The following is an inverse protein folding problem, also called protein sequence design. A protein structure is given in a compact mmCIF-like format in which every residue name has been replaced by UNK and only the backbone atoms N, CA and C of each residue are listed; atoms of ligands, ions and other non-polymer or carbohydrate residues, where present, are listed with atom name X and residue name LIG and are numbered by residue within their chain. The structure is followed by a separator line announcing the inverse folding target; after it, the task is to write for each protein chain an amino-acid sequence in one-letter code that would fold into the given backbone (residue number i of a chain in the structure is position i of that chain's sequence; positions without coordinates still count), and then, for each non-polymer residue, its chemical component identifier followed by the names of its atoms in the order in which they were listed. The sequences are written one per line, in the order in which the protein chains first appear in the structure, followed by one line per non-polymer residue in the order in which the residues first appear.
data_IF_951743500073
#
_entry.id   IF_951743500073
#
_cell.length_a   1.000
_cell.length_b   1.000
_cell.length_c   1.000
_cell.angle_alpha   90.00
_cell.angle_beta   90.00
_cell.angle_gamma   90.00
#
_symmetry.space_group_name_H-M   'P 1'
#
loop_
_entity.id
_entity.type
_entity.pdbx_description
1 polymer ?
#
# COMPACT_ATOMS: atom_id res chain seq x y z
N UNK A 1 -35.16 -9.68 -39.60
CA UNK A 1 -35.00 -9.14 -38.38
C UNK A 1 -34.37 -10.22 -37.20
N UNK A 2 -33.81 -10.46 -37.21
CA UNK A 2 -33.14 -11.81 -35.87
C UNK A 2 -33.25 -11.47 -34.18
N UNK A 3 -34.11 -11.84 -33.86
CA UNK A 3 -34.26 -11.67 -32.18
C UNK A 3 -33.39 -12.28 -31.83
N UNK A 4 -32.21 -11.91 -31.27
CA UNK A 4 -30.76 -12.67 -30.56
C UNK A 4 -31.43 -12.39 -28.75
N UNK A 5 -31.54 -13.55 -28.36
CA UNK A 5 -32.12 -14.08 -26.61
C UNK A 5 -30.58 -14.15 -26.56
N UNK A 6 -30.28 -13.25 -25.89
CA UNK A 6 -29.23 -13.47 -24.23
C UNK A 6 -29.22 -14.30 -23.51
N UNK A 7 -29.13 -15.38 -23.14
CA UNK A 7 -29.34 -16.19 -22.12
C UNK A 7 -28.03 -15.91 -21.13
N UNK A 8 -28.54 -15.41 -19.94
CA UNK A 8 -27.55 -15.03 -19.02
C UNK A 8 -26.90 -16.54 -18.14
N UNK A 9 -26.32 -17.05 -18.71
CA UNK A 9 -25.80 -18.23 -17.54
C UNK A 9 -25.38 -17.53 -16.18
N UNK A 10 -25.89 -17.52 -14.98
CA UNK A 10 -25.92 -17.56 -13.71
C UNK A 10 -24.97 -18.70 -13.11
N UNK A 11 -23.78 -18.70 -13.38
CA UNK A 11 -22.84 -19.50 -12.75
C UNK A 11 -22.72 -19.69 -11.09
N UNK A 12 -23.47 -20.75 -10.32
CA UNK A 12 -23.46 -20.62 -8.73
C UNK A 12 -21.72 -21.15 -8.68
N UNK A 13 -20.92 -20.36 -8.38
CA UNK A 13 -19.84 -20.87 -7.39
C UNK A 13 -19.84 -21.26 -6.19
N UNK A 14 -19.92 -22.36 -5.49
CA UNK A 14 -19.89 -23.21 -4.55
C UNK A 14 -18.03 -22.54 -4.23
N UNK A 15 -18.69 -21.40 -2.62
CA UNK A 15 -17.55 -21.04 -1.81
C UNK A 15 -17.32 -22.00 -0.72
N UNK A 16 -16.46 -22.75 -1.31
CA UNK A 16 -16.04 -23.53 -0.06
C UNK A 16 -14.68 -22.64 1.02
N UNK A 17 -15.04 -22.96 1.86
CA UNK A 17 -14.77 -22.34 3.02
C UNK A 17 -13.10 -22.87 4.06
N UNK A 18 -12.33 -23.09 3.68
CA UNK A 18 -10.53 -23.50 3.79
C UNK A 18 -10.11 -22.01 4.34
N UNK A 19 -9.73 -21.95 5.81
CA UNK A 19 -9.33 -21.14 6.53
C UNK A 19 -8.13 -20.80 6.27
N UNK A 20 -8.08 -20.48 4.86
CA UNK A 20 -6.70 -19.18 4.72
C UNK A 20 -6.50 -18.15 4.95
N UNK A 21 -5.57 -18.63 6.39
CA UNK A 21 -5.46 -17.37 6.91
C UNK A 21 -5.13 -15.88 5.65
N UNK A 22 -5.58 -14.53 5.27
CA UNK A 22 -5.09 -14.06 4.40
C UNK A 22 -4.02 -13.68 4.43
N UNK A 23 -3.09 -13.51 4.09
CA UNK A 23 -1.48 -13.64 3.50
C UNK A 23 -1.91 -12.01 2.76
N UNK A 24 -1.71 -10.71 3.84
CA UNK A 24 -1.87 -9.65 3.42
C UNK A 24 -0.72 -9.06 2.27
N UNK A 25 -0.99 -9.11 1.32
CA UNK A 25 -0.19 -8.87 0.40
C UNK A 25 -0.46 -6.82 -0.02
N UNK A 26 0.73 -5.83 0.46
CA UNK A 26 0.76 -4.49 0.17
C UNK A 26 1.57 -3.80 -1.09
N UNK A 27 1.02 -3.98 -2.21
CA UNK A 27 1.56 -3.41 -3.48
C UNK A 27 0.78 -1.94 -3.97
N UNK A 28 2.40 -1.53 -4.47
CA UNK A 28 1.89 -0.05 -4.86
C UNK A 28 2.58 -0.12 -6.28
N UNK A 29 2.24 0.45 -7.72
CA UNK A 29 3.00 0.11 -8.73
C UNK A 29 2.34 1.72 -9.65
N UNK A 30 3.53 1.99 -10.33
CA UNK A 30 2.96 3.06 -11.03
C UNK A 30 4.14 2.88 -12.41
N UNK A 31 3.18 3.19 -13.16
CA UNK A 31 3.89 2.06 -14.54
C UNK A 31 4.60 0.90 -14.80
N UNK A 32 5.79 0.98 -15.18
CA UNK A 32 6.30 -0.53 -15.01
C UNK A 32 7.33 -0.68 -13.30
N UNK A 33 7.12 0.51 -12.49
CA UNK A 33 8.09 0.24 -11.49
C UNK A 33 7.06 -0.24 -9.89
N UNK A 34 7.38 -0.48 -9.46
CA UNK A 34 6.48 -1.29 -8.41
C UNK A 34 7.35 -2.01 -6.80
N UNK A 35 6.43 -1.99 -6.08
CA UNK A 35 6.60 -2.68 -4.74
C UNK A 35 5.42 -3.55 -3.85
N UNK A 36 6.08 -4.58 -3.57
CA UNK A 36 5.15 -5.58 -2.92
C UNK A 36 5.81 -5.95 -2.09
N UNK A 37 4.77 -6.28 -0.93
CA UNK A 37 5.55 -6.51 0.81
C UNK A 37 4.57 -7.55 1.14
N UNK A 38 4.90 -8.99 1.41
CA UNK A 38 4.30 -10.14 1.62
C UNK A 38 4.12 -10.81 3.19
N UNK A 39 4.85 -9.39 3.82
CA UNK A 39 5.41 -10.18 5.39
C UNK A 39 6.68 -10.80 5.51
N UNK A 40 7.02 -10.87 4.67
CA UNK A 40 8.21 -11.90 4.73
C UNK A 40 9.63 -11.20 4.03
N UNK A 41 9.33 -10.35 2.69
CA UNK A 41 10.20 -9.44 2.06
C UNK A 41 9.42 -8.39 1.07
N UNK A 42 10.58 -7.62 0.79
CA UNK A 42 10.05 -6.75 -0.16
C UNK A 42 10.31 -6.91 -1.61
N UNK A 43 9.68 -6.87 -2.05
CA UNK A 43 10.20 -7.28 -4.18
C UNK A 43 10.01 -5.83 -4.12
N UNK A 44 10.94 -5.21 -5.15
CA UNK A 44 10.90 -3.99 -5.87
C UNK A 44 10.87 -4.21 -7.44
N UNK A 45 10.02 -4.06 -7.90
CA UNK A 45 10.17 -3.57 -9.69
C UNK A 45 10.85 -2.22 -9.72
N UNK A 46 11.58 -1.74 -11.19
CA UNK A 46 11.74 -1.05 -11.44
C UNK A 46 11.97 -1.15 -13.11
N UNK A 47 11.41 0.14 -14.30
CA UNK A 47 11.83 -0.19 -15.62
C UNK A 47 13.34 -0.77 -15.84
N UNK A 48 13.11 -1.77 -16.72
CA UNK A 48 14.79 -1.71 -17.64
C UNK A 48 15.93 -2.39 -16.47
N UNK A 49 14.97 -2.72 -14.94
CA UNK A 49 15.64 -3.74 -14.16
C UNK A 49 15.35 -5.12 -13.54
N UNK A 50 16.12 -5.79 -13.35
CA UNK A 50 16.20 -7.09 -12.69
C UNK A 50 15.03 -6.56 -11.31
N UNK A 51 14.27 -7.93 -11.15
CA UNK A 51 13.76 -7.73 -9.52
C UNK A 51 14.76 -7.64 -8.68
N UNK A 52 14.38 -6.48 -7.34
CA UNK A 52 15.67 -6.83 -6.21
C UNK A 52 14.10 -7.27 -5.15
N UNK A 53 14.65 -8.06 -4.15
CA UNK A 53 14.35 -8.98 -2.98
C UNK A 53 15.11 -8.44 -1.61
N UNK A 54 14.28 -7.80 -1.29
CA UNK A 54 15.16 -7.66 0.77
C UNK A 54 13.94 -8.58 1.47
N UNK A 55 14.41 -9.30 2.24
CA UNK A 55 14.41 -10.38 3.30
C UNK A 55 14.40 -9.11 4.65
N UNK A 56 13.53 -9.88 5.79
CA UNK A 56 13.67 -9.30 6.61
C UNK A 56 14.67 -9.08 7.76
N UNK A 57 15.70 -9.86 7.03
CA UNK A 57 16.87 -9.77 8.04
C UNK A 57 17.73 -9.01 7.48
N UNK A 58 17.74 -8.02 5.93
CA UNK A 58 18.13 -7.24 5.63
C UNK A 58 19.09 -7.49 4.14
N UNK A 59 18.97 -8.98 3.85
CA UNK A 59 19.62 -9.60 2.85
C UNK A 59 18.64 -9.58 1.70
N UNK A 60 19.32 -8.56 0.70
CA UNK A 60 19.80 -8.24 -0.64
C UNK A 60 19.84 -9.37 -1.84
N UNK A 61 18.76 -9.46 -2.55
CA UNK A 61 19.13 -10.13 -4.04
C UNK A 61 18.42 -9.41 -4.77
N UNK A 62 19.20 -9.79 -6.16
CA UNK A 62 18.95 -9.31 -7.49
C UNK A 62 18.97 -10.25 -8.23
N UNK A 63 17.56 -10.32 -9.71
CA UNK A 63 17.33 -11.39 -10.34
C UNK A 63 17.11 -12.78 -9.50
N UNK A 64 17.25 -13.04 -8.53
CA UNK A 64 17.15 -14.22 -7.41
C UNK A 64 18.85 -14.24 -6.93
N UNK A 65 19.92 -13.85 -7.14
CA UNK A 65 21.10 -13.81 -6.94
C UNK A 65 21.34 -12.90 -5.82
N UNK A 66 22.24 -13.31 -4.54
CA UNK A 66 22.31 -12.67 -3.13
C UNK A 66 23.64 -12.01 -3.72
N UNK A 67 23.24 -10.71 -3.14
CA UNK A 67 24.01 -9.57 -3.29
C UNK A 67 25.00 -9.57 -1.72
N UNK A 68 26.08 -9.70 -1.85
CA UNK A 68 27.55 -10.13 -0.34
C UNK A 68 27.54 -8.58 0.23
N UNK A 69 26.78 -8.65 1.29
CA UNK A 69 26.64 -7.52 1.77
C UNK A 69 27.38 -7.23 2.94
N UNK A 70 28.61 -6.39 3.80
CA UNK A 70 28.75 -6.36 5.03
C UNK A 70 28.11 -6.00 6.50
N UNK A 71 28.18 -6.08 7.25
CA UNK A 71 27.10 -6.53 8.14
C UNK A 71 26.90 -4.43 8.34
N UNK A 72 27.63 -3.86 8.10
CA UNK A 72 26.61 -2.37 8.14
C UNK A 72 25.88 -2.05 6.81
N UNK A 73 26.32 -2.70 5.80
CA UNK A 73 25.44 -2.74 4.51
C UNK A 73 23.90 -3.83 4.89
N UNK A 74 24.10 -4.88 5.31
CA UNK A 74 23.23 -5.84 5.83
C UNK A 74 21.65 -4.98 6.65
N UNK A 75 22.63 -3.98 7.86
CA UNK A 75 22.20 -3.51 8.45
C UNK A 75 20.99 -2.35 8.26
N UNK A 76 21.67 -1.20 7.18
CA UNK A 76 21.39 -0.23 6.45
C UNK A 76 19.74 -1.00 5.54
N UNK A 77 20.01 -1.90 4.96
CA UNK A 77 19.25 -2.78 4.23
C UNK A 77 17.70 -2.95 4.79
N UNK A 78 18.04 -3.85 5.98
CA UNK A 78 17.09 -3.76 7.42
C UNK A 78 16.15 -2.74 8.06
N UNK A 79 16.91 -1.47 8.02
CA UNK A 79 16.25 0.10 8.58
C UNK A 79 14.91 0.01 7.34
N UNK A 80 16.04 0.19 5.92
CA UNK A 80 14.49 0.42 4.64
C UNK A 80 13.67 -0.97 5.02
N UNK A 81 13.71 -2.33 4.80
CA UNK A 81 12.80 -2.95 4.99
C UNK A 81 11.81 -2.41 6.08
N UNK A 82 12.28 -2.23 7.48
CA UNK A 82 11.40 -1.86 8.28
C UNK A 82 10.41 -0.68 7.89
N UNK A 83 10.68 0.38 7.47
CA UNK A 83 10.64 1.26 6.99
C UNK A 83 9.65 0.91 6.17
N UNK A 84 9.53 0.10 5.03
CA UNK A 84 8.27 -0.41 4.27
C UNK A 84 7.51 -0.62 4.88
N UNK A 85 7.89 -1.90 6.17
CA UNK A 85 6.72 -2.28 6.47
C UNK A 85 5.90 -1.05 7.45
N UNK A 86 6.75 -0.35 8.25
CA UNK A 86 6.05 0.77 8.67
C UNK A 86 4.42 1.44 7.91
N UNK A 87 5.15 2.04 6.47
CA UNK A 87 4.02 2.07 5.37
C UNK A 87 2.47 1.44 5.33
N UNK A 88 3.13 0.19 4.85
CA UNK A 88 2.77 -0.96 4.81
C UNK A 88 1.46 -1.09 6.22
N UNK A 89 1.90 -0.87 7.04
CA UNK A 89 0.95 -1.21 8.05
C UNK A 89 0.26 -0.33 8.58
N UNK A 90 0.71 1.35 8.42
CA UNK A 90 -0.23 2.21 8.31
C UNK A 90 -1.24 2.15 6.71
N UNK A 91 -0.83 1.55 6.08
CA UNK A 91 -1.84 1.78 4.48
C UNK A 91 -3.40 0.48 4.85
N UNK A 92 -2.81 -0.39 5.70
CA UNK A 92 -3.86 -1.22 6.44
C UNK A 92 -4.45 -0.42 7.09
N UNK A 93 -4.26 0.19 8.34
CA UNK A 93 -4.42 0.98 9.36
C UNK A 93 -5.80 1.95 8.76
N UNK A 94 -5.42 2.80 7.79
CA UNK A 94 -6.10 3.52 7.23
C UNK A 94 -6.80 2.81 6.20
N UNK A 95 -6.51 2.07 4.86
CA UNK A 95 -7.12 1.34 4.23
C UNK A 95 -8.30 0.85 5.07
N UNK A 96 -8.34 0.50 6.04
CA UNK A 96 -9.60 -0.73 7.33
C UNK A 96 -10.44 0.73 8.01
N UNK A 97 -9.80 1.57 8.25
CA UNK A 97 -10.59 2.91 8.67
C UNK A 97 -11.49 3.47 7.64
N UNK A 98 -10.68 3.51 6.13
CA UNK A 98 -11.81 4.49 5.35
C UNK A 98 -12.35 3.70 4.94
N UNK A 99 -12.39 2.15 4.82
CA UNK A 99 -13.71 1.27 4.43
C UNK A 99 -14.84 1.33 5.75
N UNK A 100 -14.67 1.36 7.02
CA UNK A 100 -15.19 1.63 7.58
C UNK A 100 -16.26 2.71 7.32
N UNK A 101 -15.31 4.08 7.87
CA UNK A 101 -16.07 5.40 7.26
C UNK A 101 -17.07 5.61 6.21
N UNK A 102 -16.85 4.81 4.78
CA UNK A 102 -17.30 4.96 3.46
C UNK A 102 -18.59 3.85 3.72
N UNK A 103 -18.58 2.51 4.67
CA UNK A 103 -19.70 1.76 5.20
C UNK A 103 -20.74 2.93 6.13
N UNK A 104 -20.53 3.53 7.12
CA UNK A 104 -20.85 4.40 7.31
C UNK A 104 -22.17 5.51 6.91
N UNK A 105 -20.77 6.04 6.35
CA UNK A 105 -21.41 7.15 5.39
C UNK A 105 -22.79 6.58 4.19
N UNK A 106 -22.60 5.34 3.67
CA UNK A 106 -23.67 5.06 2.99
C UNK A 106 -24.86 4.87 3.84
N UNK A 107 -24.41 4.14 4.98
CA UNK A 107 -25.45 3.55 5.67
C UNK A 107 -26.44 5.14 6.41
N UNK A 108 -26.15 6.10 6.77
CA UNK A 108 -26.46 7.37 7.33
C UNK A 108 -27.18 8.50 6.10
N UNK A 109 -26.46 8.17 4.58
CA UNK A 109 -27.23 8.61 3.35
C UNK A 109 -28.45 7.89 3.00
N UNK A 110 -29.21 6.45 3.10
CA UNK A 110 -29.50 5.90 3.22
C UNK A 110 -31.26 6.41 4.56
N UNK A 111 -30.37 6.47 5.24
CA UNK A 111 -31.15 7.39 6.37
C UNK A 111 -31.66 8.40 6.20
N UNK A 112 -30.66 9.63 5.15
CA UNK A 112 -30.81 11.01 5.60
C UNK A 112 -32.18 10.64 4.02
N UNK A 113 -32.13 9.97 3.26
CA UNK A 113 -33.19 9.51 2.50
C UNK A 113 -34.35 9.35 2.81
N UNK A 114 -34.60 8.39 3.80
CA UNK A 114 -35.63 8.14 4.62
C UNK A 114 -36.23 8.89 5.44
N UNK A 115 -35.23 9.58 6.15
CA UNK A 115 -36.08 10.64 7.28
C UNK A 115 -36.22 12.38 6.99
N UNK A 116 -35.70 12.30 5.51
CA UNK A 116 -35.89 13.66 5.18
C UNK A 116 -34.92 14.43 5.23
N UNK A 117 -33.49 14.24 6.00
CA UNK A 117 -32.11 15.28 6.93
C UNK A 117 -31.43 14.86 6.09
N UNK A 118 -31.33 14.97 4.64
CA UNK A 118 -29.58 14.93 4.34
C UNK A 118 -28.62 15.39 4.33
N UNK A 119 -29.36 16.93 4.28
CA UNK A 119 -28.19 18.07 4.42
C UNK A 119 -27.52 17.66 5.79
N UNK A 120 -28.38 18.19 6.62
CA UNK A 120 -27.53 18.01 8.42
C UNK A 120 -26.83 16.62 8.81
N UNK A 121 -27.20 15.49 7.69
CA UNK A 121 -26.12 14.13 7.66
C UNK A 121 -25.13 14.07 7.01
N UNK A 122 -24.99 15.01 6.13
CA UNK A 122 -23.86 15.18 4.45
C UNK A 122 -22.86 15.98 5.62
N UNK A 123 -23.53 17.41 5.84
CA UNK A 123 -22.53 18.26 7.09
C UNK A 123 -21.45 17.94 8.05
N UNK A 124 -22.15 16.48 8.97
CA UNK A 124 -21.58 15.82 9.77
C UNK A 124 -20.77 14.81 9.43
N UNK A 125 -21.23 14.10 8.26
CA UNK A 125 -20.08 13.42 7.28
C UNK A 125 -19.11 13.85 6.82
N UNK A 126 -19.10 15.27 6.44
CA UNK A 126 -17.85 15.57 5.57
C UNK A 126 -16.81 16.00 7.17
N UNK A 127 -17.51 16.44 7.89
CA UNK A 127 -16.74 16.39 9.11
C UNK A 127 -15.59 15.61 9.55
N UNK A 128 -16.64 14.62 9.88
CA UNK A 128 -15.96 12.94 9.95
C UNK A 128 -14.91 12.80 9.19
N UNK A 129 -14.76 13.11 7.68
CA UNK A 129 -13.93 13.35 6.49
C UNK A 129 -12.85 14.05 6.72
N UNK A 130 -13.30 15.19 7.27
CA UNK A 130 -11.72 16.21 7.14
C UNK A 130 -10.87 15.56 7.92
N UNK A 131 -11.46 15.16 9.47
CA UNK A 131 -10.75 14.70 10.78
C UNK A 131 -10.46 13.36 10.51
N UNK A 132 -10.68 12.33 9.39
CA UNK A 132 -10.14 10.85 9.11
C UNK A 132 -8.77 11.63 7.94
N UNK A 133 -9.08 12.26 7.12
CA UNK A 133 -8.08 12.90 5.90
C UNK A 133 -6.77 13.90 6.72
N UNK A 134 -7.08 14.05 8.04
CA UNK A 134 -5.85 14.66 8.49
C UNK A 134 -5.19 13.44 9.23
N UNK A 135 -6.13 12.43 9.75
CA UNK A 135 -5.19 11.73 10.47
C UNK A 135 -4.66 10.51 9.19
N UNK A 136 -5.05 10.54 8.12
CA UNK A 136 -4.39 9.85 6.96
C UNK A 136 -3.15 10.39 6.54
N UNK A 137 -3.36 11.61 6.50
CA UNK A 137 -1.75 12.78 6.61
C UNK A 137 -0.32 12.02 7.11
N UNK A 138 -0.97 11.35 8.36
CA UNK A 138 0.18 10.79 9.44
C UNK A 138 1.08 9.63 8.39
N UNK A 139 0.62 9.40 7.23
CA UNK A 139 1.27 8.30 6.43
C UNK A 139 2.55 9.20 5.87
N UNK A 140 2.65 10.17 6.03
CA UNK A 140 3.58 11.33 5.17
C UNK A 140 4.78 11.33 6.08
N UNK A 141 4.52 11.16 7.08
CA UNK A 141 5.67 10.69 8.28
C UNK A 141 6.24 10.07 8.05
N UNK A 142 5.96 8.82 7.96
CA UNK A 142 6.35 7.40 7.74
C UNK A 142 7.27 7.37 6.44
N UNK A 143 6.58 8.31 5.14
CA UNK A 143 7.02 7.96 3.78
C UNK A 143 8.52 8.73 4.07
N UNK A 144 8.69 9.76 4.60
CA UNK A 144 9.57 10.26 5.17
C UNK A 144 11.04 9.86 5.63
N UNK A 145 10.56 9.14 6.91
CA UNK A 145 11.40 8.11 7.39
C UNK A 145 11.72 6.90 6.50
N UNK A 146 10.91 6.50 5.58
CA UNK A 146 11.14 5.47 4.48
C UNK A 146 12.18 6.20 3.46
N UNK A 147 12.31 7.23 3.31
CA UNK A 147 13.27 8.10 2.28
C UNK A 147 13.65 8.36 2.74
N UNK A 148 14.84 8.70 4.20
CA UNK A 148 15.93 9.12 4.61
C UNK A 148 16.45 7.05 4.75
N UNK A 149 15.88 6.45 4.93
CA UNK A 149 16.31 4.93 4.81
C UNK A 149 16.36 4.11 3.79
N UNK A 150 16.29 4.38 2.47
CA UNK A 150 16.57 4.64 1.22
C UNK A 150 17.42 5.44 1.06
N UNK A 151 17.78 6.40 1.10
CA UNK A 151 18.94 7.05 0.77
C UNK A 151 20.28 6.43 2.03
N UNK A 152 19.95 6.12 3.17
CA UNK A 152 21.13 5.23 3.76
C UNK A 152 21.44 4.32 2.76
N UNK A 153 20.53 3.10 2.65
CA UNK A 153 20.52 2.06 2.03
C UNK A 153 21.42 2.26 0.57
N UNK A 154 20.96 3.15 0.00
CA UNK A 154 21.42 3.24 -1.38
C UNK A 154 22.95 3.96 -1.10
N UNK A 155 23.45 4.65 -0.27
CA UNK A 155 24.69 5.28 0.00
C UNK A 155 25.69 4.01 0.46
N UNK A 156 24.63 3.04 1.09
CA UNK A 156 25.90 1.77 1.60
C UNK A 156 26.03 0.80 0.75
N UNK A 157 25.16 0.10 -0.10
CA UNK A 157 24.88 -0.59 -1.00
C UNK A 157 24.73 -0.26 -2.35
N UNK A 158 25.60 0.24 -3.13
CA UNK A 158 25.84 0.43 -4.63
C UNK A 158 24.76 -0.12 -5.32
N UNK A 159 24.80 -1.49 -5.27
CA UNK A 159 23.97 -2.72 -6.03
C UNK A 159 22.18 -2.17 -6.19
N UNK A 160 21.90 -1.52 -4.61
CA UNK A 160 20.14 -1.01 -4.36
C UNK A 160 20.28 0.39 -4.72
N UNK A 161 21.45 1.22 -5.08
CA UNK A 161 21.08 2.17 -5.79
C UNK A 161 20.21 2.90 -6.76
N UNK A 162 19.70 1.89 -8.00
CA UNK A 162 19.32 1.83 -8.84
C UNK A 162 17.37 1.93 -8.69
N UNK A 163 17.55 1.06 -7.14
CA UNK A 163 16.50 0.82 -6.84
C UNK A 163 15.61 2.07 -6.18
N UNK A 164 16.41 2.79 -5.46
CA UNK A 164 16.14 4.19 -4.43
C UNK A 164 15.34 4.88 -5.41
N UNK A 165 14.58 5.32 -5.50
CA UNK A 165 13.63 6.04 -6.47
C UNK A 165 12.52 6.59 -5.63
N UNK A 166 12.96 6.62 -4.73
CA UNK A 166 11.16 7.49 -3.61
C UNK A 166 12.27 8.89 -3.67
N UNK A 167 11.75 10.22 -4.16
CA UNK A 167 12.33 11.68 -4.44
C UNK A 167 11.35 12.27 -2.99
N UNK A 168 12.20 13.61 -2.71
CA UNK A 168 11.63 14.55 -1.36
C UNK A 168 10.30 14.95 -2.31
N UNK A 169 10.22 15.17 -3.72
CA UNK A 169 8.97 15.36 -4.17
C UNK A 169 7.81 14.34 -3.87
N UNK A 170 7.94 13.48 -3.83
CA UNK A 170 6.98 11.77 -3.27
C UNK A 170 6.31 12.80 -2.11
N UNK A 171 7.73 12.48 -1.40
CA UNK A 171 7.62 12.86 0.10
C UNK A 171 6.43 14.74 0.26
N UNK A 172 6.69 15.64 -0.78
CA UNK A 172 6.16 16.61 -0.41
C UNK A 172 4.41 16.24 -1.10
N UNK A 173 4.53 16.03 -2.30
CA UNK A 173 3.74 15.64 -2.91
C UNK A 173 2.45 14.42 -2.34
N UNK A 174 2.56 13.85 -1.12
CA UNK A 174 2.01 13.15 0.06
C UNK A 174 1.32 13.83 0.73
N UNK A 175 1.88 15.31 1.28
CA UNK A 175 1.30 16.03 1.93
C UNK A 175 -0.14 17.16 1.46
N UNK A 176 0.09 17.49 0.08
CA UNK A 176 -0.95 17.87 -0.73
C UNK A 176 -2.69 17.28 -0.56
#
# INVERSE_FOLDING_TARGET
MKLFVSVVLASALLVGCGKSEPKVVVSGQNGGSGVTFNGKSVTLKRDGLAAATISADGALSIDGKPVQLSEAQRRAMREYYVQIQGVAAKGIDIGTQGAAFGAHAAGEALKGVLSGNAEQIGDKIEAEAETFKQKALLICDQLEKLRGAQDTAASAVPEFGPYANLTQKDVADCRE
#
